data_IF_181965618641
#
_entry.id   IF_181965618641
#
_cell.length_a   1.000
_cell.length_b   1.000
_cell.length_c   1.000
_cell.angle_alpha   90.00
_cell.angle_beta   90.00
_cell.angle_gamma   90.00
#
_symmetry.space_group_name_H-M   'P 1'
#
loop_
_entity.id
_entity.type
_entity.pdbx_description
1 polymer ?
#
# COMPACT_ATOMS: atom_id res chain seq x y z
N UNK A 1 47.08 6.16 -62.52
CA UNK A 1 46.27 5.58 -62.24
C UNK A 1 46.35 4.62 -61.00
N UNK A 2 45.64 4.55 -59.91
CA UNK A 2 43.94 4.74 -60.37
C UNK A 2 43.99 4.05 -58.43
N UNK A 3 42.95 4.86 -57.83
CA UNK A 3 41.97 4.84 -56.48
C UNK A 3 41.14 3.85 -56.90
N UNK A 4 41.06 2.54 -56.23
CA UNK A 4 40.49 1.46 -55.69
C UNK A 4 40.51 0.76 -54.71
N UNK A 5 40.12 0.72 -53.80
CA UNK A 5 38.21 0.42 -53.68
C UNK A 5 37.88 0.46 -51.73
N UNK A 6 37.03 1.17 -51.59
CA UNK A 6 36.40 1.28 -50.28
C UNK A 6 35.59 -0.13 -50.03
N UNK A 7 36.63 -0.12 -48.78
CA UNK A 7 35.83 -1.77 -48.30
C UNK A 7 35.22 -1.54 -46.90
N UNK A 8 34.12 -1.00 -46.27
CA UNK A 8 33.20 -1.37 -44.76
C UNK A 8 33.58 -2.56 -44.66
N UNK A 9 33.63 -3.08 -43.27
CA UNK A 9 33.57 -4.21 -42.69
C UNK A 9 31.62 -3.74 -42.14
N UNK A 10 30.98 -4.36 -42.89
CA UNK A 10 29.34 -4.56 -41.85
C UNK A 10 29.76 -6.01 -40.67
N UNK A 11 29.60 -4.81 -39.55
CA UNK A 11 29.85 -5.51 -38.56
C UNK A 11 28.27 -6.35 -38.68
N UNK A 12 28.32 -7.26 -39.05
CA UNK A 12 27.01 -8.39 -38.87
C UNK A 12 26.39 -8.17 -37.29
N UNK A 13 25.48 -7.42 -37.52
CA UNK A 13 24.38 -7.85 -36.01
C UNK A 13 24.21 -9.07 -36.00
N UNK A 14 24.87 -9.58 -35.30
CA UNK A 14 24.16 -11.12 -34.49
C UNK A 14 22.85 -10.48 -33.67
N UNK A 15 21.54 -11.20 -34.46
CA UNK A 15 20.33 -11.03 -34.44
C UNK A 15 20.17 -12.14 -32.97
N UNK A 16 20.26 -11.89 -31.39
CA UNK A 16 20.08 -12.85 -30.74
C UNK A 16 18.76 -13.22 -31.02
N UNK A 17 17.73 -13.76 -31.67
CA UNK A 17 16.61 -14.56 -30.96
C UNK A 17 16.49 -14.64 -29.84
N UNK A 18 15.55 -13.60 -29.25
CA UNK A 18 14.99 -13.50 -27.65
C UNK A 18 13.23 -14.40 -28.12
N UNK A 19 13.54 -15.65 -28.53
CA UNK A 19 12.20 -16.36 -28.67
C UNK A 19 12.01 -17.18 -27.02
N UNK A 20 12.00 -15.88 -26.32
CA UNK A 20 11.89 -16.01 -24.95
C UNK A 20 10.34 -15.61 -24.56
N UNK A 21 9.25 -16.50 -24.58
CA UNK A 21 8.07 -16.58 -24.29
C UNK A 21 7.67 -16.16 -22.80
N UNK A 22 7.46 -15.09 -22.39
CA UNK A 22 6.72 -14.14 -20.68
C UNK A 22 6.89 -15.50 -20.27
N UNK A 23 7.27 -15.78 -19.75
CA UNK A 23 6.93 -16.51 -18.51
C UNK A 23 5.27 -16.76 -18.11
N UNK A 24 4.08 -16.71 -18.21
CA UNK A 24 2.97 -15.90 -17.22
C UNK A 24 3.65 -16.57 -16.01
N UNK A 25 3.30 -15.35 -14.69
CA UNK A 25 3.37 -15.71 -13.58
C UNK A 25 2.76 -16.80 -12.66
N UNK A 26 3.25 -18.19 -13.25
CA UNK A 26 2.07 -19.27 -12.50
C UNK A 26 2.81 -19.79 -10.89
N UNK A 27 2.89 -17.48 -10.12
CA UNK A 27 2.94 -17.71 -8.81
C UNK A 27 1.03 -17.77 -8.48
N UNK A 28 0.81 -18.42 -7.12
CA UNK A 28 0.05 -17.79 -6.04
C UNK A 28 -0.90 -16.28 -6.74
N UNK A 29 -1.76 -16.24 -6.57
CA UNK A 29 -2.52 -14.83 -6.41
C UNK A 29 -1.84 -14.24 -5.39
N UNK A 30 -1.15 -13.24 -5.85
CA UNK A 30 -0.50 -12.59 -4.27
C UNK A 30 -1.10 -13.27 -2.73
N UNK A 31 -0.87 -13.86 -2.23
CA UNK A 31 -1.02 -14.22 -1.08
C UNK A 31 -0.52 -13.44 -0.01
N UNK A 32 -0.85 -12.14 0.29
CA UNK A 32 -0.68 -11.60 1.47
C UNK A 32 -0.30 -12.42 2.62
N UNK A 33 0.79 -12.40 2.64
CA UNK A 33 1.23 -13.02 4.11
C UNK A 33 0.65 -12.46 5.13
N UNK A 34 -0.91 -13.35 5.36
CA UNK A 34 -1.01 -12.91 6.52
C UNK A 34 -0.71 -12.60 7.99
N UNK A 35 0.98 -13.53 7.72
CA UNK A 35 1.65 -13.34 8.76
C UNK A 35 2.38 -12.38 9.61
N UNK A 36 2.05 -11.37 8.71
CA UNK A 36 2.27 -9.46 9.64
C UNK A 36 1.46 -9.70 10.55
N UNK A 37 0.99 -9.97 11.64
CA UNK A 37 0.39 -9.68 13.09
C UNK A 37 1.12 -10.90 14.19
N UNK A 38 2.36 -10.91 14.31
CA UNK A 38 2.80 -11.76 15.37
C UNK A 38 2.32 -11.72 16.41
N UNK A 39 2.07 -10.23 17.00
CA UNK A 39 1.34 -10.40 18.25
C UNK A 39 -0.19 -10.39 18.82
N UNK A 40 -0.60 -10.58 19.80
CA UNK A 40 -2.31 -10.45 20.05
C UNK A 40 -2.82 -11.40 20.00
N UNK A 41 -2.98 -12.88 20.46
CA UNK A 41 -4.33 -13.17 20.89
C UNK A 41 -5.69 -12.14 21.30
N UNK A 42 -6.65 -11.87 20.84
CA UNK A 42 -7.68 -10.45 21.25
C UNK A 42 -7.93 -12.11 22.26
N UNK A 43 -8.27 -10.99 23.45
CA UNK A 43 -9.58 -11.37 24.66
C UNK A 43 -10.83 -11.22 24.20
N UNK A 44 -11.27 -11.96 24.80
CA UNK A 44 -13.03 -11.97 24.60
C UNK A 44 -13.90 -10.52 24.69
N UNK A 45 -13.18 -9.90 25.59
CA UNK A 45 -13.68 -8.25 25.84
C UNK A 45 -13.12 -7.41 24.63
N UNK A 46 -11.93 -7.51 24.03
CA UNK A 46 -11.66 -6.97 23.16
C UNK A 46 -12.35 -7.27 22.06
N UNK A 47 -12.54 -8.31 21.85
CA UNK A 47 -13.46 -9.13 20.57
C UNK A 47 -14.95 -8.54 20.71
N UNK A 48 -15.37 -8.31 22.17
CA UNK A 48 -16.71 -7.89 22.17
C UNK A 48 -16.83 -6.56 22.19
N UNK A 49 -15.97 -5.52 22.58
CA UNK A 49 -15.48 -4.55 22.12
C UNK A 49 -15.29 -3.71 20.61
N UNK A 50 -14.94 -4.16 20.06
CA UNK A 50 -14.62 -4.54 18.62
C UNK A 50 -15.77 -4.68 17.85
N UNK A 51 -16.89 -5.53 17.63
CA UNK A 51 -18.32 -5.88 17.54
C UNK A 51 -18.80 -4.93 18.45
N UNK A 52 -19.61 -4.69 19.06
CA UNK A 52 -20.04 -3.25 19.83
C UNK A 52 -20.18 -2.27 18.46
N UNK A 53 -18.39 -1.96 18.85
CA UNK A 53 -18.10 -0.60 17.78
C UNK A 53 -18.40 -0.70 16.30
N UNK A 54 -18.31 -2.19 15.55
CA UNK A 54 -18.53 -1.83 14.54
C UNK A 54 -20.48 -2.02 14.51
N UNK A 55 -20.92 -2.23 15.02
CA UNK A 55 -22.83 -2.23 15.20
C UNK A 55 -22.95 -0.96 15.09
N UNK A 56 -22.60 0.03 16.21
CA UNK A 56 -22.69 1.36 16.56
C UNK A 56 -22.58 2.66 15.48
N UNK A 57 -21.27 1.90 14.89
CA UNK A 57 -20.94 2.32 13.40
C UNK A 57 -22.15 2.22 12.07
N UNK A 58 -22.22 0.72 12.08
CA UNK A 58 -23.87 0.57 11.57
C UNK A 58 -25.01 1.29 11.01
N UNK A 59 -25.09 1.50 12.37
CA UNK A 59 -26.74 1.45 13.38
C UNK A 59 -26.42 3.53 13.28
N UNK A 60 -25.30 4.09 13.11
CA UNK A 60 -24.92 5.49 12.29
C UNK A 60 -24.57 5.49 10.87
N UNK A 61 -24.83 4.70 10.36
CA UNK A 61 -24.88 4.35 8.87
C UNK A 61 -23.90 5.43 8.55
N UNK A 62 -22.34 5.59 9.31
CA UNK A 62 -21.08 5.51 8.93
C UNK A 62 -20.09 4.32 8.86
N UNK A 63 -20.66 3.19 8.86
CA UNK A 63 -19.76 1.93 8.58
C UNK A 63 -19.37 1.76 6.67
N UNK A 64 -18.47 1.62 6.45
CA UNK A 64 -18.00 1.59 5.19
C UNK A 64 -17.01 -0.12 5.17
N UNK A 65 -16.69 -0.19 3.58
CA UNK A 65 -16.45 -1.77 3.79
C UNK A 65 -15.34 -2.03 4.02
N UNK A 66 -14.58 -1.32 4.08
CA UNK A 66 -12.88 -1.54 3.91
C UNK A 66 -12.73 -1.67 5.83
N UNK A 67 -14.14 -1.23 6.77
CA UNK A 67 -13.61 -1.58 8.13
C UNK A 67 -14.32 -2.70 8.42
N UNK A 68 -14.78 -3.34 7.45
CA UNK A 68 -15.16 -5.32 7.66
C UNK A 68 -13.26 -5.80 8.28
N UNK A 69 -12.49 -5.08 7.71
CA UNK A 69 -11.29 -5.85 8.44
C UNK A 69 -10.48 -5.76 9.49
N UNK A 70 -11.00 -6.77 10.54
CA UNK A 70 -10.58 -6.48 12.13
C UNK A 70 -9.59 -5.81 12.43
N UNK A 71 -8.64 -5.63 11.46
CA UNK A 71 -7.07 -4.77 11.80
C UNK A 71 -7.24 -3.20 11.78
N UNK A 72 -8.47 -2.82 11.03
CA UNK A 72 -8.95 -1.68 11.07
C UNK A 72 -9.38 -1.06 11.96
N UNK A 73 -10.40 -1.76 13.05
CA UNK A 73 -11.41 -1.33 14.34
C UNK A 73 -10.61 -1.41 15.43
N UNK A 74 -9.41 -2.41 15.22
CA UNK A 74 -8.43 -3.17 16.42
C UNK A 74 -7.17 -1.89 16.41
N UNK A 75 -7.02 -1.16 15.40
CA UNK A 75 -5.64 -0.08 15.58
C UNK A 75 -6.78 1.29 16.29
N UNK A 76 -7.99 1.21 16.39
CA UNK A 76 -8.29 2.61 16.66
C UNK A 76 -8.80 2.09 18.58
N UNK A 77 -8.62 1.15 18.23
CA UNK A 77 -9.06 0.60 20.07
C UNK A 77 -7.51 0.58 20.75
N UNK A 78 -6.86 -0.14 20.15
CA UNK A 78 -5.40 -0.39 20.39
C UNK A 78 -4.85 1.65 20.97
N UNK A 79 -5.41 2.27 20.23
CA UNK A 79 -4.41 3.42 19.94
C UNK A 79 -5.53 4.43 21.30
N UNK A 80 -5.90 3.91 21.89
CA UNK A 80 -7.46 4.41 23.16
C UNK A 80 -7.05 3.45 23.91
N UNK A 81 -5.90 2.03 24.04
CA UNK A 81 -6.18 1.71 24.97
C UNK A 81 -7.21 0.90 25.63
N UNK A 82 -8.09 0.22 23.96
CA UNK A 82 -9.42 -0.23 24.48
C UNK A 82 -10.57 0.77 25.15
N UNK A 83 -9.85 2.11 25.76
CA UNK A 83 -11.12 3.07 25.98
C UNK A 83 -12.53 3.38 25.02
N UNK A 84 -13.22 2.72 24.95
CA UNK A 84 -14.43 2.59 23.93
C UNK A 84 -14.81 3.89 23.50
N UNK A 85 -15.54 4.54 24.29
CA UNK A 85 -15.58 6.01 24.07
C UNK A 85 -14.99 6.89 23.33
N UNK A 86 -13.61 6.72 23.70
CA UNK A 86 -12.29 7.68 23.09
C UNK A 86 -12.15 6.94 22.00
N UNK A 87 -12.22 5.45 21.39
CA UNK A 87 -11.56 5.16 20.54
C UNK A 87 -12.77 5.16 19.32
N UNK A 88 -14.03 5.14 19.93
CA UNK A 88 -15.46 5.50 18.95
C UNK A 88 -15.11 6.97 18.28
N UNK A 89 -14.90 8.09 18.92
CA UNK A 89 -14.76 9.68 19.05
C UNK A 89 -13.95 9.90 17.85
N UNK A 90 -12.80 9.21 18.59
CA UNK A 90 -11.17 8.97 17.12
C UNK A 90 -11.48 8.62 15.92
N UNK A 91 -12.25 7.75 15.67
CA UNK A 91 -13.10 6.91 14.44
C UNK A 91 -14.17 7.72 13.64
N UNK A 92 -15.47 8.63 14.61
CA UNK A 92 -15.88 9.16 13.88
C UNK A 92 -15.03 10.26 13.36
N UNK A 93 -14.27 11.04 13.87
CA UNK A 93 -13.29 12.03 13.81
C UNK A 93 -12.76 11.76 12.14
N UNK A 94 -11.96 10.75 12.42
CA UNK A 94 -11.25 10.55 11.29
C UNK A 94 -11.95 10.39 9.74
N UNK A 95 -13.40 9.45 10.10
CA UNK A 95 -14.56 9.38 8.94
C UNK A 95 -14.89 10.82 8.13
N UNK A 96 -15.05 11.64 9.15
CA UNK A 96 -15.54 12.95 8.89
C UNK A 96 -14.75 13.45 7.88
N UNK A 97 -13.23 13.87 8.77
CA UNK A 97 -11.68 13.81 7.80
C UNK A 97 -11.83 13.34 6.46
N UNK A 98 -12.01 12.20 6.42
CA UNK A 98 -11.61 11.55 4.96
C UNK A 98 -12.62 12.01 3.73
N UNK A 99 -13.79 11.96 4.99
CA UNK A 99 -15.49 12.44 3.85
C UNK A 99 -14.78 13.86 3.31
N UNK A 100 -14.56 15.32 4.21
CA UNK A 100 -14.06 16.72 3.88
C UNK A 100 -13.09 16.71 2.85
N UNK A 101 -11.79 15.54 3.11
CA UNK A 101 -10.88 16.04 2.35
C UNK A 101 -11.05 15.02 0.66
N UNK A 102 -11.74 14.36 0.99
CA UNK A 102 -11.91 13.12 -0.62
C UNK A 102 -10.82 12.14 -0.17
N UNK A 103 -10.88 11.63 0.45
CA UNK A 103 -8.80 10.79 0.80
C UNK A 103 -10.17 9.55 -0.24
N UNK A 104 -10.84 9.24 -0.03
CA UNK A 104 -11.37 7.80 -1.11
C UNK A 104 -10.87 7.39 -2.61
N UNK A 105 -11.43 9.04 -2.77
CA UNK A 105 -11.55 9.42 -4.35
C UNK A 105 -9.95 9.87 -4.51
N UNK A 106 -8.87 10.54 -3.74
CA UNK A 106 -7.91 11.23 -4.04
C UNK A 106 -6.67 10.29 -4.72
N UNK A 107 -6.66 8.81 -4.69
CA UNK A 107 -5.88 8.32 -5.72
C UNK A 107 -6.08 8.63 -7.23
N UNK A 108 -7.55 8.53 -7.19
CA UNK A 108 -7.57 8.53 -8.68
C UNK A 108 -7.93 9.83 -9.13
N UNK A 109 -7.86 11.10 -8.29
CA UNK A 109 -8.63 12.38 -9.05
C UNK A 109 -7.00 13.08 -8.63
N UNK A 110 -5.70 12.86 -7.64
CA UNK A 110 -5.41 13.92 -7.45
C UNK A 110 -3.85 13.61 -8.53
N UNK A 111 -2.96 14.29 -9.11
CA UNK A 111 -1.59 14.29 -9.71
C UNK A 111 -0.66 15.29 -9.15
N UNK A 112 0.46 14.35 -8.87
CA UNK A 112 1.62 14.64 -8.61
C UNK A 112 2.35 15.81 -9.46
N UNK A 113 2.20 17.00 -9.60
CA UNK A 113 3.05 17.11 -11.13
C UNK A 113 4.59 17.41 -10.67
N UNK A 114 4.19 18.03 -9.09
CA UNK A 114 5.92 18.79 -8.50
C UNK A 114 6.48 17.86 -8.32
N UNK A 115 6.20 16.64 -8.33
CA UNK A 115 7.41 15.23 -7.85
C UNK A 115 8.42 15.13 -7.55
N UNK A 116 9.16 15.23 -9.16
CA UNK A 116 10.34 15.35 -9.34
C UNK A 116 11.22 16.39 -9.01
N UNK A 117 10.63 17.68 -8.68
CA UNK A 117 11.05 18.56 -8.50
C UNK A 117 11.64 18.39 -6.54
N UNK A 118 10.35 18.33 -6.28
CA UNK A 118 10.10 17.92 -4.39
C UNK A 118 11.03 16.72 -4.29
N UNK A 119 11.22 15.57 -5.12
CA UNK A 119 12.38 14.71 -4.82
C UNK A 119 13.90 15.33 -4.87
N UNK A 120 14.05 16.07 -5.50
CA UNK A 120 15.32 16.83 -5.20
C UNK A 120 15.62 17.29 -4.15
N UNK A 121 14.45 17.91 -4.10
CA UNK A 121 14.89 18.90 -2.20
C UNK A 121 14.52 17.21 -1.17
N UNK A 122 13.87 17.06 -1.54
CA UNK A 122 13.36 16.35 -0.02
C UNK A 122 13.68 14.55 -0.40
N UNK A 123 14.11 14.06 -0.55
CA UNK A 123 14.74 12.44 -0.44
C UNK A 123 13.96 11.30 0.29
N UNK A 124 13.13 10.93 -0.47
CA UNK A 124 12.26 9.84 -0.23
C UNK A 124 12.22 8.63 -0.75
N UNK A 125 12.09 7.30 -0.16
CA UNK A 125 12.09 6.40 -1.22
C UNK A 125 11.31 4.94 -0.31
N UNK A 126 10.54 4.39 -1.02
CA UNK A 126 10.19 3.20 -0.10
C UNK A 126 11.45 2.07 -1.00
N UNK A 127 11.82 1.40 0.04
CA UNK A 127 13.01 0.52 -0.16
C UNK A 127 12.71 -0.98 0.20
N UNK A 128 12.35 -2.51 0.05
CA UNK A 128 12.60 -3.67 0.37
C UNK A 128 11.63 -3.33 1.57
N UNK A 129 11.35 -5.04 2.14
CA UNK A 129 10.71 -5.02 3.27
C UNK A 129 11.41 -5.73 4.55
N UNK A 130 11.43 -5.68 5.53
CA UNK A 130 12.26 -5.77 6.99
C UNK A 130 12.08 -7.40 7.34
N UNK A 131 12.56 -7.93 7.90
CA UNK A 131 12.50 -9.24 8.47
C UNK A 131 11.22 -9.83 8.64
N UNK A 132 9.98 -9.06 8.95
CA UNK A 132 8.81 -9.06 9.09
C UNK A 132 8.13 -9.26 8.03
N UNK A 133 8.19 -8.23 7.23
CA UNK A 133 7.78 -8.06 5.98
C UNK A 133 7.12 -6.87 5.58
N UNK A 134 7.55 -6.03 6.52
CA UNK A 134 7.07 -4.50 6.48
C UNK A 134 7.57 -3.48 5.41
N UNK A 135 7.02 -2.81 4.84
CA UNK A 135 7.89 -2.25 3.84
C UNK A 135 8.73 -1.18 4.60
N UNK A 136 9.34 -0.56 3.78
CA UNK A 136 10.67 0.46 4.93
C UNK A 136 10.64 1.43 4.23
N UNK A 137 10.46 2.66 4.78
CA UNK A 137 10.32 4.10 4.40
C UNK A 137 11.51 4.76 4.62
N UNK A 138 12.27 5.79 3.93
CA UNK A 138 13.23 6.79 4.33
C UNK A 138 13.34 7.57 3.66
N UNK A 139 14.02 8.43 4.51
CA UNK A 139 13.96 10.05 4.66
C UNK A 139 15.00 10.59 4.72
N UNK A 140 15.73 11.56 4.19
CA UNK A 140 17.09 12.00 4.25
C UNK A 140 17.27 13.27 3.91
#
# INVERSE_FOLDING_TARGET
GGLSAVGSPSRALRRRSSSGARAEPTGPPHAVDDRVDVCYGETAEQIKMRHRLREQLAEEGLYQPWLDNNHALMRFMRARQFHYDKALAMLRACLEWRRSRGVDTFLSTWAFHERLAVKRCYQYSHHRTDRLGRGVYIER
#
